data_IF_586873401310
#
_entry.id   IF_586873401310
#
_cell.length_a   1.000
_cell.length_b   1.000
_cell.length_c   1.000
_cell.angle_alpha   90.00
_cell.angle_beta   90.00
_cell.angle_gamma   90.00
#
_symmetry.space_group_name_H-M   'P 1'
#
loop_
_entity.id
_entity.type
_entity.pdbx_description
1 polymer ?
#
# COMPACT_ATOMS: atom_id res chain seq x y z
N UNK A 1 63.30 -30.93 -19.03
CA UNK A 1 62.09 -30.63 -19.09
C UNK A 1 61.75 -29.98 -18.19
N UNK A 2 61.22 -28.91 -17.35
CA UNK A 2 61.17 -28.42 -16.23
C UNK A 2 61.01 -26.61 -17.01
N UNK A 3 59.03 -27.09 -17.16
CA UNK A 3 58.66 -25.58 -17.24
C UNK A 3 57.02 -25.47 -17.71
N UNK A 4 56.41 -26.70 -17.20
CA UNK A 4 54.96 -26.24 -17.13
C UNK A 4 54.01 -26.68 -15.94
N UNK A 5 54.91 -26.22 -14.57
CA UNK A 5 53.91 -26.73 -13.21
C UNK A 5 53.61 -25.49 -12.77
N UNK A 6 53.62 -23.75 -13.44
CA UNK A 6 53.30 -22.99 -12.53
C UNK A 6 52.06 -22.15 -12.63
N UNK A 7 51.53 -22.51 -13.93
CA UNK A 7 50.48 -21.81 -14.18
C UNK A 7 48.54 -22.26 -13.79
N UNK A 8 48.51 -23.59 -12.90
CA UNK A 8 47.67 -23.83 -13.04
C UNK A 8 47.00 -23.59 -11.43
N UNK A 9 47.64 -22.78 -10.74
CA UNK A 9 47.64 -22.66 -9.35
C UNK A 9 47.08 -21.17 -9.04
N UNK A 10 47.00 -20.05 -9.83
CA UNK A 10 47.30 -19.13 -9.83
C UNK A 10 45.58 -18.75 -10.35
N UNK A 11 44.96 -19.19 -11.21
CA UNK A 11 43.17 -19.12 -11.22
C UNK A 11 42.13 -19.40 -10.14
N UNK A 12 42.96 -20.49 -9.25
CA UNK A 12 41.48 -20.63 -8.38
C UNK A 12 41.00 -20.12 -6.96
N UNK A 13 42.19 -19.37 -6.91
CA UNK A 13 42.10 -18.07 -5.93
C UNK A 13 41.00 -17.01 -6.02
N UNK A 14 40.96 -16.62 -7.00
CA UNK A 14 40.03 -15.28 -7.68
C UNK A 14 38.54 -15.43 -7.73
N UNK A 15 38.05 -17.05 -7.74
CA UNK A 15 36.73 -17.22 -8.39
C UNK A 15 35.91 -17.72 -6.76
N UNK A 16 36.61 -17.62 -5.27
CA UNK A 16 35.88 -17.40 -4.38
C UNK A 16 35.32 -16.01 -3.70
N UNK A 17 35.89 -14.98 -4.23
CA UNK A 17 35.34 -13.63 -3.85
C UNK A 17 34.11 -12.93 -4.54
N UNK A 18 33.66 -13.57 -5.54
CA UNK A 18 32.47 -13.28 -6.70
C UNK A 18 30.87 -13.53 -6.25
N UNK A 19 31.13 -14.97 -4.98
CA UNK A 19 30.14 -15.28 -4.51
C UNK A 19 29.38 -14.74 -3.46
N UNK A 20 30.12 -13.98 -2.68
CA UNK A 20 29.72 -13.12 -1.37
C UNK A 20 28.55 -11.83 -1.37
N UNK A 21 28.52 -11.36 -2.36
CA UNK A 21 27.50 -10.39 -2.89
C UNK A 21 26.02 -10.61 -3.64
N UNK A 22 25.97 -12.34 -3.75
CA UNK A 22 24.07 -12.48 -4.28
C UNK A 22 23.53 -13.08 -3.21
N UNK A 23 24.27 -13.43 -2.35
CA UNK A 23 23.46 -13.77 -0.96
C UNK A 23 22.16 -12.87 -0.04
N UNK A 24 22.58 -11.35 -0.29
CA UNK A 24 21.68 -10.45 0.29
C UNK A 24 20.37 -10.56 -0.15
N UNK A 25 20.42 -9.87 -1.51
CA UNK A 25 19.18 -9.92 -2.22
C UNK A 25 18.42 -11.27 -2.13
N UNK A 26 18.57 -12.33 -2.13
CA UNK A 26 18.20 -13.58 -2.13
C UNK A 26 17.13 -13.46 -0.68
N UNK A 27 17.56 -12.70 0.47
CA UNK A 27 16.82 -12.88 1.65
C UNK A 27 15.60 -12.27 1.56
N UNK A 28 15.41 -10.94 0.89
CA UNK A 28 14.33 -10.00 1.09
C UNK A 28 13.49 -11.29 -0.21
N UNK A 29 13.45 -12.13 -0.90
CA UNK A 29 12.65 -12.72 -1.88
C UNK A 29 11.91 -13.80 -0.81
N UNK A 30 12.39 -13.84 0.62
CA UNK A 30 11.94 -14.86 1.53
C UNK A 30 10.72 -13.81 2.14
N UNK A 31 10.97 -12.60 2.43
CA UNK A 31 9.49 -12.08 2.89
C UNK A 31 8.35 -11.67 1.57
N UNK A 32 6.69 -12.31 2.30
CA UNK A 32 5.97 -12.22 1.55
C UNK A 32 5.03 -10.44 2.12
N UNK A 33 4.24 -9.95 0.84
CA UNK A 33 3.75 -9.12 0.80
C UNK A 33 2.72 -9.22 2.17
N UNK A 34 2.55 -7.92 2.82
CA UNK A 34 1.32 -8.17 3.87
C UNK A 34 -0.02 -8.19 2.71
N UNK A 35 -0.97 -8.97 3.49
CA UNK A 35 -2.22 -8.86 2.58
C UNK A 35 -3.47 -7.74 3.59
N UNK A 36 -3.83 -7.09 2.53
CA UNK A 36 -4.82 -6.12 2.98
C UNK A 36 -6.26 -6.90 3.20
N UNK A 37 -7.65 -6.45 3.45
CA UNK A 37 -8.80 -6.78 3.10
C UNK A 37 -9.50 -5.88 3.82
N UNK A 38 -10.24 -5.08 3.22
CA UNK A 38 -11.59 -4.17 3.81
C UNK A 38 -12.74 -4.81 4.42
N UNK A 39 -13.06 -4.33 5.95
CA UNK A 39 -14.06 -4.77 6.53
C UNK A 39 -15.02 -4.65 6.45
N UNK A 40 -15.97 -5.96 5.92
CA UNK A 40 -17.39 -6.01 5.76
C UNK A 40 -18.11 -5.29 6.58
N UNK A 41 -17.90 -5.70 8.09
CA UNK A 41 -18.80 -4.84 9.28
C UNK A 41 -18.77 -3.53 9.11
N UNK A 42 -17.65 -2.80 8.64
CA UNK A 42 -17.06 -1.47 8.72
C UNK A 42 -17.19 -0.62 7.61
N UNK A 43 -18.10 -0.28 6.82
CA UNK A 43 -18.11 0.13 5.65
C UNK A 43 -17.21 1.26 5.73
N UNK A 44 -16.36 1.53 4.40
CA UNK A 44 -15.88 2.94 4.57
C UNK A 44 -16.71 4.62 4.78
N UNK A 45 -16.09 5.09 5.50
CA UNK A 45 -16.66 6.49 5.78
C UNK A 45 -16.68 7.26 4.97
N UNK A 46 -17.76 8.53 4.63
CA UNK A 46 -16.86 9.73 3.98
C UNK A 46 -17.65 10.82 4.63
N UNK A 47 -16.88 12.08 4.70
CA UNK A 47 -16.99 12.98 5.70
C UNK A 47 -17.01 13.87 5.26
N UNK A 48 -18.34 14.99 4.51
CA UNK A 48 -18.12 16.35 4.02
C UNK A 48 -17.51 17.48 5.19
N UNK A 49 -16.55 17.90 4.34
CA UNK A 49 -15.54 19.26 4.65
C UNK A 49 -15.74 20.48 4.74
N UNK A 50 -16.52 21.10 5.94
CA UNK A 50 -16.59 22.66 4.71
C UNK A 50 -15.76 23.69 4.71
N UNK A 51 -15.75 24.47 3.92
CA UNK A 51 -14.95 25.70 3.11
C UNK A 51 -14.48 26.43 4.58
N UNK A 52 -13.21 26.21 5.13
CA UNK A 52 -12.85 26.89 6.41
C UNK A 52 -11.39 26.50 6.44
N UNK A 53 -10.99 24.92 6.05
CA UNK A 53 -9.78 24.74 6.49
C UNK A 53 -8.75 24.99 5.40
N UNK A 54 -8.84 25.93 4.44
CA UNK A 54 -7.46 26.46 3.51
C UNK A 54 -8.01 25.77 2.08
N UNK A 55 -9.63 25.30 2.26
CA UNK A 55 -10.00 24.60 0.91
C UNK A 55 -11.14 25.29 0.24
N UNK A 56 -11.11 26.31 -0.55
CA UNK A 56 -12.13 27.17 -1.07
C UNK A 56 -13.78 27.21 -1.76
N UNK A 57 -13.30 25.45 -1.92
CA UNK A 57 -14.41 24.53 -2.31
C UNK A 57 -14.78 23.47 -0.97
N UNK A 58 -13.86 23.56 0.24
CA UNK A 58 -14.62 22.44 1.08
C UNK A 58 -14.03 21.69 0.25
N UNK A 59 -13.90 19.78 0.90
CA UNK A 59 -13.42 18.32 0.48
C UNK A 59 -14.17 17.38 1.28
N UNK A 60 -13.59 15.93 0.95
CA UNK A 60 -14.25 15.41 2.07
C UNK A 60 -12.72 14.15 2.78
N UNK A 61 -13.26 14.21 4.04
CA UNK A 61 -12.69 12.74 4.75
C UNK A 61 -13.23 11.72 4.42
N UNK A 62 -12.76 10.76 4.00
CA UNK A 62 -12.54 9.30 3.36
C UNK A 62 -11.95 8.43 4.89
N UNK A 63 -12.58 7.21 5.08
CA UNK A 63 -12.09 6.70 6.77
C UNK A 63 -12.42 5.49 5.69
N UNK A 64 -11.43 4.80 5.98
CA UNK A 64 -11.20 3.04 5.24
C UNK A 64 -10.27 2.26 6.36
N UNK A 65 -11.53 1.17 6.59
CA UNK A 65 -10.63 -0.19 7.37
C UNK A 65 -10.15 -1.28 6.57
N UNK A 66 -9.05 -1.73 6.92
CA UNK A 66 -8.17 -2.47 6.36
C UNK A 66 -7.87 -3.52 8.10
N UNK A 67 -8.42 -4.83 7.40
CA UNK A 67 -7.34 -5.82 7.72
C UNK A 67 -6.35 -6.23 7.29
N UNK A 68 -5.21 -6.05 8.41
CA UNK A 68 -3.57 -6.33 7.63
C UNK A 68 -3.21 -7.67 8.24
N UNK A 69 -3.03 -8.15 7.35
CA UNK A 69 -2.24 -9.92 7.85
C UNK A 69 -1.17 -9.60 7.40
N UNK A 70 -0.01 -10.15 8.46
CA UNK A 70 1.18 -10.70 8.33
C UNK A 70 1.52 -12.41 7.82
N UNK A 71 1.56 -12.65 6.66
CA UNK A 71 1.59 -14.27 6.33
C UNK A 71 2.53 -14.76 6.70
N UNK A 72 3.87 -13.96 7.21
CA UNK A 72 5.18 -14.50 7.39
C UNK A 72 5.19 -15.50 8.72
N UNK A 73 6.66 -16.32 8.86
CA UNK A 73 6.30 -16.92 10.39
C UNK A 73 7.38 -16.30 11.28
N UNK A 74 7.26 -14.83 10.83
CA UNK A 74 8.05 -13.80 11.71
C UNK A 74 7.76 -12.36 11.59
N UNK A 75 7.99 -11.76 12.74
CA UNK A 75 7.55 -10.21 12.93
C UNK A 75 7.90 -9.70 12.12
N UNK A 76 7.05 -8.79 11.16
CA UNK A 76 7.77 -7.60 10.65
C UNK A 76 7.07 -5.89 11.08
N UNK A 77 7.46 -4.91 10.64
CA UNK A 77 7.05 -3.33 10.47
C UNK A 77 6.14 -2.78 9.44
N UNK A 78 5.41 -2.45 9.31
CA UNK A 78 4.64 -2.20 7.85
C UNK A 78 4.97 -0.47 8.31
N UNK A 79 6.07 -0.17 7.53
CA UNK A 79 6.68 0.93 7.51
C UNK A 79 5.77 2.22 6.82
N UNK A 80 5.59 1.86 5.51
CA UNK A 80 5.19 2.71 4.58
C UNK A 80 3.87 2.33 3.63
N UNK A 81 2.95 3.01 3.41
CA UNK A 81 1.57 2.67 2.51
C UNK A 81 1.88 4.22 1.30
N UNK A 82 1.94 3.59 0.17
CA UNK A 82 2.02 5.00 -0.21
C UNK A 82 1.01 4.68 -1.75
N UNK A 83 0.11 5.23 -2.23
CA UNK A 83 -0.60 4.93 -3.39
C UNK A 83 -2.49 6.25 -3.77
N UNK A 84 -2.81 5.47 -4.53
CA UNK A 84 -3.87 6.40 -5.06
C UNK A 84 -5.22 5.33 -4.72
N UNK A 85 -6.15 6.44 -3.83
CA UNK A 85 -7.47 5.91 -4.39
C UNK A 85 -8.61 6.49 -5.24
N UNK A 86 -9.22 5.47 -5.66
CA UNK A 86 -10.05 5.66 -7.29
C UNK A 86 -11.45 5.23 -6.55
N UNK A 87 -12.48 6.18 -7.34
CA UNK A 87 -13.48 5.97 -7.03
C UNK A 87 -14.46 5.69 -8.27
N UNK A 88 -15.09 5.18 -9.05
CA UNK A 88 -16.11 4.86 -9.59
C UNK A 88 -16.98 6.21 -10.29
N UNK A 89 -16.74 6.28 -11.51
CA UNK A 89 -17.80 7.79 -12.18
C UNK A 89 -18.90 7.07 -12.41
N UNK A 90 -19.59 7.30 -11.91
CA UNK A 90 -21.30 7.03 -11.31
C UNK A 90 -22.09 7.17 -13.48
N UNK A 91 -21.24 7.76 -14.01
CA UNK A 91 -21.76 8.41 -15.31
C UNK A 91 -20.87 7.55 -16.77
N UNK A 92 -20.00 7.39 -16.15
CA UNK A 92 -19.39 6.16 -17.44
C UNK A 92 -18.55 4.96 -17.08
N UNK A 93 -18.72 4.96 -15.35
CA UNK A 93 -18.25 3.40 -15.17
C UNK A 93 -16.29 3.58 -15.11
N UNK A 94 -16.07 4.64 -15.40
CA UNK A 94 -14.67 4.79 -15.04
C UNK A 94 -14.16 4.80 -14.24
N UNK A 95 -12.78 4.24 -13.27
CA UNK A 95 -12.19 4.61 -12.53
C UNK A 95 -11.79 6.26 -12.61
N UNK A 96 -12.05 6.93 -11.26
CA UNK A 96 -11.17 8.42 -11.50
C UNK A 96 -10.82 8.41 -10.24
N UNK A 97 -9.32 8.58 -10.22
CA UNK A 97 -8.55 8.85 -9.06
C UNK A 97 -9.00 10.15 -7.80
N UNK A 98 -9.84 9.74 -6.90
CA UNK A 98 -9.69 10.63 -5.98
C UNK A 98 -9.29 11.07 -4.97
N UNK A 99 -8.16 10.62 -4.42
CA UNK A 99 -7.00 10.79 -3.52
C UNK A 99 -5.55 10.23 -3.71
N UNK A 100 -4.78 10.80 -3.38
CA UNK A 100 -3.18 10.18 -3.11
C UNK A 100 -2.81 9.58 -1.34
N UNK A 101 -2.32 8.73 -1.39
CA UNK A 101 -2.39 8.32 0.17
C UNK A 101 -0.23 8.39 -0.22
N UNK A 102 -0.26 9.17 1.11
CA UNK A 102 1.67 8.30 1.83
C UNK A 102 1.00 8.36 3.48
N UNK A 103 1.15 7.71 3.67
CA UNK A 103 1.37 7.35 5.37
C UNK A 103 2.63 6.47 5.49
N UNK A 104 3.42 7.26 6.63
CA UNK A 104 4.05 5.99 7.44
C UNK A 104 3.25 6.09 8.84
N UNK A 105 3.55 4.37 8.95
CA UNK A 105 3.03 3.27 9.68
C UNK A 105 3.44 3.28 10.68
N UNK A 106 5.13 2.67 10.43
CA UNK A 106 5.96 2.02 11.71
C UNK A 106 4.99 1.23 12.76
N UNK A 107 4.18 0.47 11.99
CA UNK A 107 3.43 -0.60 12.74
C UNK A 107 3.41 -1.97 12.71
N UNK A 108 3.89 -2.32 13.70
CA UNK A 108 4.21 -3.80 14.38
C UNK A 108 3.29 -4.99 13.58
N UNK A 109 3.16 -5.68 12.86
CA UNK A 109 2.74 -6.57 12.60
C UNK A 109 3.23 -8.37 13.14
N UNK A 110 3.22 -8.67 13.93
CA UNK A 110 3.43 -10.05 14.66
C UNK A 110 3.38 -11.79 13.55
N UNK A 111 3.84 -12.29 13.91
CA UNK A 111 4.42 -13.40 12.70
C UNK A 111 2.90 -13.97 12.73
N UNK A 112 2.32 -14.34 11.55
CA UNK A 112 0.65 -14.87 11.14
C UNK A 112 -0.31 -14.32 12.21
N UNK A 113 -0.39 -13.40 12.53
CA UNK A 113 -1.42 -11.97 13.24
C UNK A 113 -1.87 -11.06 12.35
N UNK A 114 -2.94 -10.68 12.32
CA UNK A 114 -3.49 -9.35 11.59
C UNK A 114 -3.71 -8.55 12.83
N UNK A 115 -4.15 -7.23 12.27
CA UNK A 115 -4.22 -6.12 12.79
C UNK A 115 -5.48 -5.27 12.02
N UNK A 116 -6.22 -4.72 12.83
CA UNK A 116 -7.28 -3.77 11.54
C UNK A 116 -7.15 -2.36 12.22
N UNK A 117 -6.50 -1.52 10.94
CA UNK A 117 -6.85 -0.26 10.80
C UNK A 117 -7.00 0.77 10.59
N UNK A 118 -7.05 2.13 11.14
CA UNK A 118 -8.13 2.96 9.71
C UNK A 118 -6.83 3.17 8.68
N UNK A 119 -7.81 3.99 7.79
CA UNK A 119 -7.14 4.59 6.74
C UNK A 119 -7.32 6.26 6.26
N UNK A 120 -7.11 7.22 7.09
CA UNK A 120 -7.88 7.77 7.08
C UNK A 120 -7.28 9.13 5.88
N UNK A 121 -8.37 9.34 4.39
CA UNK A 121 -7.59 10.07 3.47
C UNK A 121 -8.76 11.30 3.56
N UNK A 122 -7.48 12.72 3.04
CA UNK A 122 -8.30 13.74 2.44
C UNK A 122 -8.35 14.22 0.94
N UNK A 123 -9.76 14.23 0.56
CA UNK A 123 -9.82 14.89 -0.71
C UNK A 123 -10.36 16.42 -1.01
N UNK A 124 -9.50 16.79 -2.38
CA UNK A 124 -10.14 18.48 -2.11
C UNK A 124 -11.32 18.53 -3.37
N UNK A 125 -12.20 18.95 -3.27
CA UNK A 125 -13.46 18.82 -4.48
C UNK A 125 -12.78 19.95 -5.15
N UNK A 126 -11.59 21.12 -5.08
CA UNK A 126 -11.20 21.75 -6.80
C UNK A 126 -10.50 20.66 -7.47
N UNK A 127 -9.61 19.54 -7.24
CA UNK A 127 -9.22 18.69 -7.46
C UNK A 127 -10.35 17.61 -8.68
N UNK A 128 -11.32 17.90 -8.38
CA UNK A 128 -12.42 16.25 -8.80
C UNK A 128 -13.85 16.88 -9.30
N UNK A 129 -13.96 17.83 -10.31
CA UNK A 129 -15.17 17.72 -10.49
C UNK A 129 -15.97 16.58 -10.50
N UNK A 130 -16.01 15.58 -11.02
CA UNK A 130 -16.58 14.09 -10.78
C UNK A 130 -16.88 13.55 -9.59
N UNK A 131 -16.58 14.20 -8.67
CA UNK A 131 -16.47 13.73 -7.25
C UNK A 131 -18.09 14.62 -6.63
N UNK A 132 -18.00 15.60 -7.26
CA UNK A 132 -19.32 16.37 -6.69
C UNK A 132 -20.84 15.66 -7.52
N UNK A 133 -20.36 14.52 -8.05
CA UNK A 133 -21.83 13.45 -8.89
C UNK A 133 -21.91 12.19 -7.52
N UNK A 134 -20.63 12.03 -7.34
CA UNK A 134 -20.02 10.89 -6.40
C UNK A 134 -20.77 11.26 -5.07
N UNK A 135 -19.99 12.41 -4.75
CA UNK A 135 -20.91 13.21 -3.56
C UNK A 135 -22.83 12.92 -3.42
N UNK A 136 -23.03 13.25 -4.39
CA UNK A 136 -24.40 13.99 -4.72
C UNK A 136 -25.19 12.35 -4.44
N UNK A 137 -24.70 11.47 -5.30
CA UNK A 137 -25.10 10.12 -4.69
C UNK A 137 -25.59 9.26 -3.73
N UNK A 138 -24.01 9.77 -3.35
CA UNK A 138 -23.77 9.18 -1.57
C UNK A 138 -24.63 9.95 -1.04
N UNK A 139 -25.15 11.54 -0.75
CA UNK A 139 -26.49 12.15 -0.69
C UNK A 139 -27.72 11.22 -0.94
N UNK A 140 -27.80 10.35 -1.71
CA UNK A 140 -28.96 9.98 -2.11
C UNK A 140 -28.87 8.32 -1.34
N UNK A 141 -27.85 7.79 -0.46
CA UNK A 141 -28.02 6.93 0.53
C UNK A 141 -27.58 5.61 -0.68
N UNK A 142 -26.69 5.97 -2.21
CA UNK A 142 -26.36 5.07 -2.91
C UNK A 142 -24.69 4.47 -2.65
N UNK A 143 -24.34 3.57 -2.59
CA UNK A 143 -22.83 3.40 -2.59
C UNK A 143 -22.01 3.47 -3.88
N UNK A 144 -20.53 3.97 -3.19
CA UNK A 144 -19.98 4.52 -4.21
C UNK A 144 -18.75 3.20 -3.92
N UNK A 145 -18.72 2.26 -5.11
CA UNK A 145 -17.47 1.50 -5.32
C UNK A 145 -16.06 2.50 -5.30
N UNK A 146 -15.10 1.80 -4.64
CA UNK A 146 -13.72 2.54 -4.47
C UNK A 146 -12.95 1.22 -4.57
N UNK A 147 -11.10 1.50 -4.87
CA UNK A 147 -10.31 1.10 -4.67
C UNK A 147 -9.22 1.57 -4.63
N UNK A 148 -7.97 1.08 -3.63
CA UNK A 148 -7.08 2.02 -3.18
C UNK A 148 -5.38 0.56 -3.82
N UNK A 149 -5.08 1.62 -4.57
CA UNK A 149 -3.94 0.73 -5.75
C UNK A 149 -2.72 1.50 -4.79
N UNK A 150 -1.64 0.74 -4.81
CA UNK A 150 -0.54 1.30 -4.13
C UNK A 150 0.84 0.56 -3.95
N UNK A 151 1.74 0.62 -2.98
CA UNK A 151 2.98 0.26 -2.76
C UNK A 151 2.92 0.24 -1.18
N UNK A 152 3.59 -1.16 -0.45
CA UNK A 152 3.94 -1.49 0.81
C UNK A 152 5.40 -1.18 1.12
N UNK A 153 5.75 -0.63 2.02
CA UNK A 153 6.95 -0.98 2.54
C UNK A 153 7.44 -1.26 4.00
N UNK A 154 7.95 -2.50 4.08
CA UNK A 154 8.10 -3.44 5.22
C UNK A 154 9.51 -3.13 5.73
N UNK A 155 9.75 -3.50 7.11
CA UNK A 155 10.94 -3.71 7.64
C UNK A 155 10.92 -4.46 8.26
N UNK A 156 11.85 -6.01 8.02
CA UNK A 156 11.77 -7.06 8.24
C UNK A 156 12.82 -7.63 8.75
N UNK A 157 13.64 -6.42 9.53
CA UNK A 157 14.95 -6.75 10.54
C UNK A 157 15.91 -7.17 9.58
N UNK A 158 16.64 -8.31 9.69
CA UNK A 158 17.71 -8.68 9.57
C UNK A 158 17.69 -9.21 7.56
N UNK A 159 16.07 -9.51 7.33
CA UNK A 159 15.55 -9.86 5.83
C UNK A 159 15.69 -8.70 5.01
N UNK A 160 15.76 -6.88 5.96
CA UNK A 160 15.87 -6.10 5.11
C UNK A 160 14.55 -5.08 4.88
N UNK A 161 14.55 -4.59 3.75
CA UNK A 161 13.06 -3.91 3.76
C UNK A 161 12.50 -3.45 2.50
N UNK A 162 11.88 -4.47 2.45
CA UNK A 162 11.66 -4.91 0.61
C UNK A 162 10.22 -3.72 0.72
N UNK A 163 10.17 -3.49 -0.51
CA UNK A 163 8.80 -2.27 -1.02
C UNK A 163 7.78 -3.49 -2.30
N UNK A 164 6.77 -3.84 -2.05
CA UNK A 164 5.66 -4.27 -2.74
C UNK A 164 4.55 -3.84 -3.65
N UNK A 165 4.84 -3.96 -5.21
CA UNK A 165 3.97 -2.86 -5.71
C UNK A 165 4.08 -2.67 -6.89
N UNK A 166 3.05 -2.16 -7.68
CA UNK A 166 1.64 -1.95 -7.21
C UNK A 166 0.86 -2.96 -7.24
N UNK A 167 0.43 -2.61 -5.89
CA UNK A 167 -0.56 -3.52 -5.69
C UNK A 167 -2.25 -3.39 -5.67
N UNK A 168 -3.16 -4.01 -5.66
CA UNK A 168 -4.75 -3.73 -5.41
C UNK A 168 -4.59 -3.58 -3.78
N UNK A 169 -4.76 -2.59 -2.71
CA UNK A 169 -4.75 -3.13 -1.32
C UNK A 169 -5.49 -2.90 -1.10
N UNK A 170 -6.96 -2.05 -1.63
CA UNK A 170 -8.70 -2.56 -0.65
C UNK A 170 -9.29 -2.28 -2.05
N UNK A 171 -10.52 -2.53 -1.50
CA UNK A 171 -11.32 -2.58 -2.91
C UNK A 171 -13.21 -2.45 -2.20
N UNK A 172 -13.97 -2.45 -2.37
CA UNK A 172 -15.33 -2.14 -1.97
C UNK A 172 -16.43 -1.60 -1.76
N UNK A 173 -17.31 -0.85 -1.52
CA UNK A 173 -17.96 -0.01 -1.53
C UNK A 173 -18.08 1.15 0.09
N UNK A 174 -18.39 2.27 -0.85
CA UNK A 174 -18.08 3.27 0.49
C UNK A 174 -19.84 3.75 0.58
N UNK A 175 -19.93 4.04 1.97
CA UNK A 175 -21.36 4.80 2.39
C UNK A 175 -21.10 6.33 2.90
N UNK A 176 -21.78 6.95 2.74
CA UNK A 176 -22.02 8.31 3.57
C UNK A 176 -22.72 8.02 4.85
N UNK A 177 -22.22 8.33 5.55
CA UNK A 177 -22.82 8.49 6.99
C UNK A 177 -22.96 10.15 6.86
N UNK A 178 -24.35 10.47 7.01
CA UNK A 178 -24.38 12.20 7.41
C UNK A 178 -23.94 12.55 8.31
#
# INVERSE_FOLDING_TARGET
>A
MEKRLGAALTCAVLGIAAAGCASLGGLAALVQPPRFEAIRDRPAELRLLGSGSGRPLGGAGVRLWARVENPNPFGLTLSTLSGSLHVESPRSGDWARAATVELPLGLPLQARQHVEIPIDLTVSFSDLPDLVDAAGRALSGSTIPYRLDGTVGVDAGSLGRPTFGPLTLLQGDMRIRP
#
